data_IF_867278064220
#
_entry.id   IF_867278064220
#
_cell.length_a   1.000
_cell.length_b   1.000
_cell.length_c   1.000
_cell.angle_alpha   90.00
_cell.angle_beta   90.00
_cell.angle_gamma   90.00
#
_symmetry.space_group_name_H-M   'P 1'
#
loop_
_entity.id
_entity.type
_entity.pdbx_description
1 polymer ?
#
# COMPACT_ATOMS: atom_id res chain seq x y z
N UNK A 1 14.71 17.80 0.17
CA UNK A 1 14.69 16.35 0.06
C UNK A 1 14.09 16.31 1.90
N UNK A 2 13.09 15.28 1.65
CA UNK A 2 12.13 15.17 2.77
C UNK A 2 12.62 13.43 3.12
N UNK A 3 12.65 13.47 4.88
CA UNK A 3 12.71 12.16 5.36
C UNK A 3 12.04 11.97 6.24
N UNK A 4 11.19 10.93 6.68
CA UNK A 4 10.21 10.88 7.69
C UNK A 4 10.24 9.18 7.94
N UNK A 5 10.33 9.12 9.25
CA UNK A 5 10.91 7.60 9.84
C UNK A 5 8.97 7.86 11.05
N UNK A 6 8.75 6.31 11.05
CA UNK A 6 7.50 6.31 11.59
C UNK A 6 7.87 4.85 12.13
N UNK A 7 7.57 4.68 13.75
CA UNK A 7 7.08 3.79 14.40
C UNK A 7 5.78 4.03 14.98
N UNK A 8 4.97 2.83 15.20
CA UNK A 8 4.36 2.21 15.98
C UNK A 8 4.11 0.90 16.93
N UNK A 9 3.55 0.93 17.91
CA UNK A 9 3.34 -0.47 18.89
C UNK A 9 2.07 -0.22 19.19
N UNK A 10 1.37 -1.32 18.93
CA UNK A 10 -0.65 -1.48 19.27
C UNK A 10 -0.16 -2.71 20.43
N UNK A 11 -0.95 -2.68 21.57
CA UNK A 11 -1.06 -3.84 22.11
C UNK A 11 -2.55 -4.45 21.66
N UNK A 12 -2.46 -6.13 21.50
CA UNK A 12 -3.97 -6.21 21.19
C UNK A 12 -4.09 -7.49 22.23
N UNK A 13 -5.36 -7.89 22.01
CA UNK A 13 -6.16 -9.03 22.84
C UNK A 13 -4.81 -10.49 22.69
N UNK A 14 -4.45 -11.27 23.46
CA UNK A 14 -4.17 -12.15 23.56
C UNK A 14 -5.15 -13.41 22.64
N UNK A 15 -4.30 -14.01 22.11
CA UNK A 15 -4.92 -15.17 21.01
C UNK A 15 -4.72 -16.65 21.95
N UNK A 16 -5.72 -17.77 22.00
CA UNK A 16 -5.48 -19.13 22.04
C UNK A 16 -5.27 -19.66 20.90
N UNK A 17 -3.85 -20.66 20.89
CA UNK A 17 -3.13 -21.43 19.66
C UNK A 17 -4.36 -22.54 19.86
N UNK A 18 -4.40 -22.57 18.98
CA UNK A 18 -5.40 -23.84 18.63
C UNK A 18 -4.39 -25.69 18.70
N UNK A 19 -3.17 -24.96 18.72
CA UNK A 19 -2.35 -26.34 18.71
C UNK A 19 -2.00 -26.61 20.24
N UNK A 20 -1.61 -26.09 20.98
CA UNK A 20 -1.45 -26.23 22.33
C UNK A 20 -2.27 -25.64 23.56
N UNK A 21 -3.51 -25.19 23.06
CA UNK A 21 -4.53 -24.36 23.83
C UNK A 21 -3.63 -23.07 24.83
N UNK A 22 -2.53 -22.71 24.42
CA UNK A 22 -2.04 -21.80 25.78
C UNK A 22 -2.72 -20.06 24.99
N UNK A 23 -2.86 -19.00 25.73
CA UNK A 23 -2.68 -17.94 24.93
C UNK A 23 -1.64 -17.27 25.26
N UNK A 24 -0.98 -16.73 24.00
CA UNK A 24 -0.25 -15.93 23.33
C UNK A 24 -0.27 -14.25 22.89
N UNK A 25 0.90 -14.01 22.75
CA UNK A 25 0.64 -12.07 22.44
C UNK A 25 0.31 -12.08 21.64
N UNK A 26 -0.23 -11.26 20.80
CA UNK A 26 -0.29 -10.64 19.60
C UNK A 26 -0.52 -9.51 19.14
N UNK A 27 0.30 -8.44 19.72
CA UNK A 27 0.64 -7.53 19.71
C UNK A 27 1.28 -7.16 18.07
N UNK A 28 1.14 -6.28 17.76
CA UNK A 28 1.63 -5.29 16.71
C UNK A 28 2.59 -4.47 16.51
N UNK A 29 3.36 -4.18 15.91
CA UNK A 29 4.64 -3.14 15.54
C UNK A 29 4.35 -3.08 14.04
N UNK A 30 4.53 -1.89 14.11
CA UNK A 30 4.50 -1.24 12.40
C UNK A 30 6.14 -0.32 12.55
N UNK A 31 6.92 -0.62 11.21
CA UNK A 31 7.94 0.59 11.20
C UNK A 31 7.67 1.13 9.65
N UNK A 32 7.91 2.21 9.31
CA UNK A 32 8.13 2.86 7.79
C UNK A 32 8.82 3.95 7.50
N UNK A 33 9.65 3.95 6.54
CA UNK A 33 10.21 5.48 5.85
C UNK A 33 9.49 5.70 4.86
N UNK A 34 9.88 7.14 4.84
CA UNK A 34 9.35 8.36 3.37
C UNK A 34 10.70 8.95 3.57
N UNK A 35 10.44 8.83 2.03
CA UNK A 35 11.79 9.54 1.52
C UNK A 35 11.20 10.55 0.14
N UNK A 36 11.18 11.88 0.41
CA UNK A 36 10.30 12.98 -0.53
C UNK A 36 10.78 13.83 -1.61
N UNK A 37 10.83 14.05 -3.06
CA UNK A 37 11.56 15.32 -2.98
C UNK A 37 10.69 16.16 -4.22
N UNK A 38 10.80 17.33 -3.90
CA UNK A 38 10.23 18.32 -4.72
C UNK A 38 11.12 19.76 -5.60
N UNK A 39 10.95 19.37 -6.42
CA UNK A 39 11.63 20.82 -7.51
C UNK A 39 10.42 21.90 -7.94
N UNK A 40 10.16 22.80 -7.08
CA UNK A 40 9.32 23.44 -7.34
C UNK A 40 7.74 23.31 -7.52
N UNK A 41 7.19 23.91 -8.62
CA UNK A 41 6.09 23.21 -9.56
C UNK A 41 6.85 22.44 -10.81
N UNK A 42 7.90 22.07 -10.81
CA UNK A 42 8.35 21.31 -12.18
C UNK A 42 8.01 19.30 -11.58
N UNK A 43 8.12 19.12 -10.65
CA UNK A 43 8.11 17.91 -10.19
C UNK A 43 8.34 17.35 -9.02
N UNK A 44 7.49 16.49 -8.50
CA UNK A 44 7.86 15.83 -7.13
C UNK A 44 7.51 14.08 -7.21
N UNK A 45 8.58 13.87 -6.59
CA UNK A 45 8.81 12.39 -6.09
C UNK A 45 8.78 11.79 -5.00
N UNK A 46 7.62 10.27 -4.58
CA UNK A 46 8.21 10.10 -2.97
C UNK A 46 8.12 8.67 -2.96
N UNK A 47 8.82 8.06 -2.16
CA UNK A 47 8.81 6.33 -1.95
C UNK A 47 8.55 6.62 -0.29
N UNK A 48 7.67 5.46 0.23
CA UNK A 48 7.48 5.08 1.46
C UNK A 48 7.66 3.43 1.35
N UNK A 49 8.72 2.93 2.43
CA UNK A 49 7.93 1.59 2.46
C UNK A 49 8.10 1.09 4.09
N UNK A 50 7.29 0.09 4.45
CA UNK A 50 6.75 -0.39 5.47
C UNK A 50 7.07 -1.84 5.98
N UNK A 51 7.49 -2.17 6.94
CA UNK A 51 6.99 -3.24 7.33
C UNK A 51 6.41 -3.17 8.48
N UNK A 52 5.25 -4.53 8.75
CA UNK A 52 4.40 -4.44 10.31
C UNK A 52 4.88 -6.10 10.50
N UNK A 53 4.62 -6.09 11.71
CA UNK A 53 4.64 -7.61 12.55
C UNK A 53 3.52 -8.08 13.44
N UNK A 54 3.01 -8.76 12.94
CA UNK A 54 1.64 -9.34 14.06
C UNK A 54 1.82 -10.68 14.86
N UNK A 55 2.17 -10.44 16.21
CA UNK A 55 2.99 -11.84 17.11
C UNK A 55 1.34 -12.68 16.92
N UNK A 56 1.62 -14.46 16.66
CA UNK A 56 1.30 -15.09 16.36
C UNK A 56 -0.33 -14.80 15.95
N UNK A 57 -0.24 -14.64 14.59
CA UNK A 57 -1.12 -13.53 14.16
C UNK A 57 -1.80 -14.96 12.86
N UNK A 58 -1.30 -15.77 12.65
CA UNK A 58 -1.57 -16.89 11.15
C UNK A 58 -0.84 -18.41 11.89
N UNK A 59 -1.48 -19.29 11.47
CA UNK A 59 -1.15 -20.83 11.50
C UNK A 59 -0.92 -21.10 9.93
N UNK A 60 0.42 -21.68 9.78
CA UNK A 60 0.83 -22.16 8.44
C UNK A 60 -0.27 -23.20 7.56
N UNK A 61 -0.67 -24.25 8.67
CA UNK A 61 -1.03 -25.17 8.05
C UNK A 61 -2.50 -25.56 9.85
N UNK A 62 -3.41 -26.38 9.29
CA UNK A 62 -3.92 -27.25 10.23
C UNK A 62 -2.95 -28.05 10.83
N UNK A 63 -3.44 -27.54 12.51
CA UNK A 63 -2.67 -28.08 13.21
C UNK A 63 -1.47 -27.95 13.59
N UNK A 64 -0.97 -26.73 13.05
CA UNK A 64 0.25 -26.19 13.05
C UNK A 64 0.02 -24.64 14.40
N UNK A 65 1.03 -24.67 15.35
CA UNK A 65 1.54 -23.73 16.06
C UNK A 65 1.10 -22.08 15.51
N UNK A 66 0.48 -21.32 15.72
CA UNK A 66 0.63 -19.45 15.56
C UNK A 66 1.55 -19.20 15.51
N UNK A 67 2.20 -18.53 14.41
CA UNK A 67 3.20 -17.66 13.81
C UNK A 67 3.31 -16.11 13.63
N UNK A 68 4.47 -15.66 13.68
CA UNK A 68 3.83 -14.20 13.56
C UNK A 68 3.84 -13.80 12.25
N UNK A 69 3.17 -12.87 11.90
CA UNK A 69 2.58 -12.35 10.42
C UNK A 69 3.79 -11.15 10.77
N UNK A 70 4.59 -11.41 9.22
CA UNK A 70 5.65 -10.09 8.50
C UNK A 70 4.76 -9.91 7.67
N UNK A 71 4.25 -8.35 7.06
CA UNK A 71 4.05 -7.51 6.11
C UNK A 71 4.79 -6.96 5.38
N UNK A 72 4.97 -6.57 4.34
CA UNK A 72 5.58 -5.48 3.66
C UNK A 72 5.39 -4.64 3.10
N UNK A 73 5.61 -3.54 2.69
CA UNK A 73 5.08 -2.67 1.70
C UNK A 73 5.70 -1.61 0.70
N UNK A 74 5.84 -1.56 -0.13
CA UNK A 74 6.32 -0.46 -0.68
C UNK A 74 5.18 0.48 -1.44
N UNK A 75 5.39 1.94 -1.89
CA UNK A 75 4.33 2.93 -2.47
C UNK A 75 5.75 3.67 -3.25
N UNK A 76 4.88 4.44 -4.28
CA UNK A 76 6.10 4.80 -5.14
C UNK A 76 4.98 5.69 -6.11
N UNK A 77 5.25 7.44 -6.01
CA UNK A 77 4.36 8.13 -6.35
C UNK A 77 4.98 9.25 -6.91
N UNK A 78 4.91 10.04 -7.84
CA UNK A 78 5.17 11.45 -8.45
C UNK A 78 4.06 12.16 -9.16
N UNK A 79 4.35 13.65 -9.48
CA UNK A 79 3.88 14.29 -10.23
C UNK A 79 4.64 14.83 -11.51
N UNK A 80 4.73 15.21 -12.17
CA UNK A 80 5.31 16.06 -13.67
C UNK A 80 4.76 17.34 -14.01
N UNK A 81 4.41 18.39 -13.93
CA UNK A 81 3.78 19.55 -14.19
C UNK A 81 4.56 19.53 -15.85
N UNK A 82 3.45 19.56 -17.10
CA UNK A 82 3.40 19.51 -18.64
C UNK A 82 3.32 21.05 -19.10
N UNK A 83 2.43 21.20 -18.20
CA UNK A 83 1.78 23.05 -18.94
C UNK A 83 1.21 23.09 -17.27
N UNK A 84 1.32 25.00 -18.05
CA UNK A 84 0.86 25.81 -16.32
C UNK A 84 -0.83 25.34 -15.83
N UNK A 85 -1.24 24.41 -16.82
CA UNK A 85 -3.09 24.21 -16.27
C UNK A 85 -3.02 22.01 -16.26
N UNK A 86 -1.38 21.36 -15.98
CA UNK A 86 -1.87 20.25 -16.47
C UNK A 86 -0.31 19.44 -15.71
N UNK A 87 -0.73 18.13 -14.65
CA UNK A 87 0.16 17.66 -14.88
C UNK A 87 -0.47 16.17 -14.87
N UNK A 88 1.18 15.86 -15.37
CA UNK A 88 0.97 14.05 -15.49
C UNK A 88 1.21 13.61 -13.95
N UNK A 89 0.58 12.26 -12.76
CA UNK A 89 0.29 11.81 -11.72
C UNK A 89 0.60 10.35 -11.96
N UNK A 90 1.14 9.70 -11.05
CA UNK A 90 1.07 8.25 -11.93
C UNK A 90 1.73 7.93 -10.30
N UNK A 91 1.52 6.74 -9.69
CA UNK A 91 1.83 5.78 -8.37
C UNK A 91 1.74 4.31 -8.60
N UNK A 92 2.59 3.74 -8.17
CA UNK A 92 3.18 2.63 -7.65
C UNK A 92 2.65 1.98 -6.36
N UNK A 93 2.12 0.82 -5.91
CA UNK A 93 2.29 0.09 -4.93
C UNK A 93 2.36 -0.84 -4.95
N UNK A 94 2.90 -2.19 -4.38
CA UNK A 94 3.21 -3.14 -3.59
C UNK A 94 3.08 -3.79 -2.15
N UNK A 95 2.27 -4.85 -1.78
CA UNK A 95 2.04 -5.34 -0.95
C UNK A 95 1.83 -6.69 -0.72
N UNK A 96 2.76 -7.60 0.45
CA UNK A 96 2.84 -8.66 0.93
C UNK A 96 2.32 -8.68 2.34
N UNK A 97 0.93 -8.75 2.65
CA UNK A 97 0.32 -9.15 3.84
C UNK A 97 1.11 -10.25 4.50
N UNK A 98 1.98 -10.97 4.07
CA UNK A 98 2.40 -12.41 5.10
C UNK A 98 3.69 -12.90 4.49
N UNK A 99 4.85 -12.55 4.56
CA UNK A 99 6.36 -13.09 3.90
C UNK A 99 6.29 -14.00 4.21
N UNK A 100 6.17 -15.16 5.01
CA UNK A 100 6.11 -16.73 5.00
C UNK A 100 4.76 -17.44 4.06
N UNK A 101 4.04 -16.92 3.25
CA UNK A 101 3.05 -17.07 2.17
C UNK A 101 3.24 -16.82 1.44
N UNK A 102 2.54 -17.86 0.50
CA UNK A 102 2.99 -17.54 -1.25
C UNK A 102 1.50 -17.32 -1.90
N UNK A 103 1.67 -16.35 -2.82
CA UNK A 103 0.37 -16.07 -3.57
C UNK A 103 -0.64 -14.88 -2.52
N UNK A 104 -0.32 -14.39 -1.56
CA UNK A 104 -0.98 -13.66 -1.03
C UNK A 104 -1.23 -11.93 -1.24
N UNK A 105 -0.01 -11.85 -2.24
CA UNK A 105 0.03 -10.58 -2.00
C UNK A 105 -0.59 -9.82 -3.60
N UNK A 106 -0.45 -8.27 -3.26
CA UNK A 106 -1.03 -7.42 -4.42
C UNK A 106 -0.22 -6.19 -4.77
N UNK A 107 0.01 -6.13 -6.10
CA UNK A 107 0.09 -4.84 -6.82
C UNK A 107 -1.03 -3.80 -7.41
N UNK A 108 -0.57 -2.46 -7.41
CA UNK A 108 -1.40 -1.64 -7.78
C UNK A 108 -0.67 -0.66 -8.78
N UNK A 109 -1.21 -0.23 -9.94
CA UNK A 109 -0.51 0.99 -10.45
C UNK A 109 -1.46 2.33 -11.10
N UNK A 110 -1.13 3.14 -11.00
CA UNK A 110 -2.02 4.25 -11.13
C UNK A 110 -1.48 5.20 -12.21
N UNK A 111 -2.23 5.76 -13.39
CA UNK A 111 -0.92 6.93 -14.28
C UNK A 111 -2.40 7.52 -14.39
N UNK A 112 -2.64 8.91 -14.14
CA UNK A 112 -3.67 10.08 -14.59
C UNK A 112 -2.89 11.41 -15.11
N UNK A 113 -4.06 12.58 -15.14
CA UNK A 113 -3.84 13.48 -15.94
C UNK A 113 -4.49 14.86 -14.94
N UNK A 114 -4.01 15.60 -13.60
CA UNK A 114 -4.09 16.68 -13.09
C UNK A 114 -4.52 17.82 -13.89
N UNK A 115 -5.64 17.89 -14.72
CA UNK A 115 -6.28 19.50 -14.93
C UNK A 115 -6.69 20.14 -14.24
N UNK A 116 -6.01 21.63 -13.93
CA UNK A 116 -6.48 22.39 -13.05
C UNK A 116 -7.64 23.45 -14.11
N UNK A 117 -8.76 23.02 -13.84
CA UNK A 117 -9.97 23.51 -14.53
C UNK A 117 -9.68 25.20 -14.42
N UNK A 118 -9.80 25.33 -13.06
CA UNK A 118 -10.00 26.57 -12.51
C UNK A 118 -9.07 26.82 -10.68
N UNK A 119 -8.66 28.12 -10.42
CA UNK A 119 -7.63 28.51 -9.59
C UNK A 119 -7.74 27.57 -8.72
N UNK A 120 -9.06 27.31 -8.31
CA UNK A 120 -9.41 26.17 -7.17
C UNK A 120 -9.64 24.48 -7.60
N UNK A 121 -9.95 24.31 -8.90
CA UNK A 121 -10.40 23.17 -9.30
C UNK A 121 -9.31 22.24 -10.21
N UNK A 122 -9.25 21.16 -9.82
CA UNK A 122 -8.82 20.58 -10.36
C UNK A 122 -9.90 19.31 -10.81
N UNK A 123 -9.64 18.70 -12.13
CA UNK A 123 -10.57 17.51 -12.72
C UNK A 123 -9.24 16.01 -13.17
N UNK A 124 -9.42 15.47 -12.62
CA UNK A 124 -8.42 14.07 -12.72
C UNK A 124 -8.70 12.87 -13.28
N UNK A 125 -8.99 12.64 -14.49
CA UNK A 125 -9.14 11.38 -15.02
C UNK A 125 -7.61 10.52 -14.67
N UNK A 126 -8.20 9.27 -14.26
CA UNK A 126 -7.03 8.22 -14.38
C UNK A 126 -7.65 7.06 -14.46
N UNK A 127 -5.93 5.83 -14.55
CA UNK A 127 -6.79 4.67 -14.87
C UNK A 127 -6.03 3.74 -13.88
N UNK A 128 -6.58 2.83 -13.45
CA UNK A 128 -6.26 1.80 -12.22
C UNK A 128 -6.05 0.84 -12.59
N UNK A 129 -4.62 -0.35 -12.34
CA UNK A 129 -4.72 -1.34 -12.52
C UNK A 129 -4.28 -1.91 -10.89
N UNK A 130 -5.09 -2.77 -10.70
CA UNK A 130 -5.12 -3.83 -9.18
C UNK A 130 -4.44 -5.07 -9.44
N UNK A 131 -3.28 -5.56 -9.64
CA UNK A 131 -2.95 -6.95 -9.85
C UNK A 131 -3.13 -8.21 -8.14
N UNK A 132 -3.59 -9.01 -8.40
CA UNK A 132 -3.68 -9.97 -7.10
C UNK A 132 -2.58 -11.22 -7.37
N UNK A 133 -2.09 -11.62 -6.46
CA UNK A 133 -1.07 -12.39 -6.72
C UNK A 133 -1.59 -13.93 -6.77
N UNK A 134 -3.24 -14.02 -5.61
CA UNK A 134 -4.13 -15.07 -5.38
C UNK A 134 -4.54 -15.43 -7.09
N UNK A 135 -4.87 -16.33 -7.60
CA UNK A 135 -5.29 -16.98 -8.82
C UNK A 135 -6.63 -17.34 -8.57
N UNK A 136 -7.71 -17.66 -9.55
CA UNK A 136 -8.51 -17.93 -9.45
C UNK A 136 -8.52 -19.58 -9.33
N UNK A 137 -9.96 -20.47 -9.67
CA UNK A 137 -10.31 -22.13 -9.40
C UNK A 137 -9.74 -22.54 -10.40
N UNK A 138 -9.05 -21.87 -11.79
CA UNK A 138 -8.99 -22.16 -12.85
C UNK A 138 -6.99 -22.02 -13.03
N UNK A 139 -6.77 -21.47 -11.87
CA UNK A 139 -5.30 -20.86 -11.77
C UNK A 139 -5.05 -19.61 -12.51
N UNK A 140 -5.83 -18.52 -13.26
CA UNK A 140 -5.61 -17.79 -13.76
C UNK A 140 -5.68 -16.45 -12.64
N UNK A 141 -4.50 -15.35 -13.41
CA UNK A 141 -4.26 -14.05 -12.23
C UNK A 141 -5.57 -13.71 -12.12
N UNK A 142 -5.58 -12.71 -10.96
CA UNK A 142 -7.10 -11.94 -10.90
C UNK A 142 -6.46 -10.18 -11.09
N UNK A 143 -7.14 -9.82 -11.99
CA UNK A 143 -6.33 -8.45 -12.19
C UNK A 143 -7.98 -7.19 -11.96
N UNK A 144 -7.93 -5.78 -11.94
CA UNK A 144 -9.09 -5.18 -11.67
C UNK A 144 -8.57 -3.92 -12.51
N UNK A 145 -9.37 -3.19 -13.95
CA UNK A 145 -8.97 -2.44 -14.25
C UNK A 145 -9.93 -1.27 -14.54
N UNK A 146 -9.65 0.13 -13.54
CA UNK A 146 -11.06 0.96 -13.45
C UNK A 146 -10.23 2.10 -13.85
N UNK A 147 -11.21 2.94 -14.38
CA UNK A 147 -11.09 3.91 -14.96
C UNK A 147 -11.79 4.40 -13.62
N UNK A 148 -11.11 6.06 -13.56
CA UNK A 148 -11.59 7.06 -12.76
C UNK A 148 -11.78 8.53 -13.10
N UNK A 149 -12.37 9.13 -12.56
CA UNK A 149 -12.63 10.84 -12.91
C UNK A 149 -12.52 11.25 -11.37
N UNK A 150 -11.64 12.14 -10.91
CA UNK A 150 -11.89 12.70 -9.13
C UNK A 150 -11.70 14.05 -9.69
N UNK A 151 -12.93 14.76 -9.18
CA UNK A 151 -12.79 16.13 -8.84
C UNK A 151 -12.38 16.47 -7.28
N UNK A 152 -11.64 17.20 -7.52
CA UNK A 152 -10.87 18.56 -5.70
C UNK A 152 -10.94 19.36 -6.24
N UNK A 153 -10.74 19.65 -4.88
CA UNK A 153 -11.04 21.40 -4.71
C UNK A 153 -10.80 22.04 -3.12
N UNK A 154 -9.76 23.10 -3.74
CA UNK A 154 -8.84 23.43 -2.30
C UNK A 154 -9.82 24.62 -2.03
N UNK A 155 -10.15 24.91 -0.82
CA UNK A 155 -10.03 25.87 0.05
C UNK A 155 -8.95 26.76 0.74
#
# INVERSE_FOLDING_TARGET
LQATVHADFASKAQKVDAFDKQAKSNNQFVGSLFLGYKQNEIYSIGVEAFTRTIQNNYAPSAGEALQNQSSFGISIWGWKTLTESLKLVARFDNYDPNSSKDLDGNSFLMAGLDYKAAKNVSVIPNVQLFNYQVKDASGKSLKDLTARITFAYSF
#
